data_IF_711145865538
#
_entry.id   IF_711145865538
#
_cell.length_a   1.000
_cell.length_b   1.000
_cell.length_c   1.000
_cell.angle_alpha   90.00
_cell.angle_beta   90.00
_cell.angle_gamma   90.00
#
_symmetry.space_group_name_H-M   'P 1'
#
loop_
_entity.id
_entity.type
_entity.pdbx_description
1 polymer ?
#
# COMPACT_ATOMS: atom_id res chain seq x y z
N UNK A 1 23.86 -7.17 -5.20
CA UNK A 1 23.04 -5.98 -4.51
C UNK A 1 23.59 -6.21 -2.99
N UNK A 2 23.80 -5.16 -2.52
CA UNK A 2 24.70 -4.70 -1.10
C UNK A 2 24.35 -3.82 -0.42
N UNK A 3 24.09 -3.42 0.61
CA UNK A 3 24.33 -2.11 0.88
C UNK A 3 25.64 -1.62 1.03
N UNK A 4 25.46 -0.28 0.95
CA UNK A 4 27.04 0.51 1.07
C UNK A 4 26.96 1.62 1.72
N UNK A 5 27.83 2.53 2.57
CA UNK A 5 27.89 3.35 3.11
C UNK A 5 28.78 4.73 2.04
N UNK A 6 28.30 4.64 0.71
CA UNK A 6 29.40 6.15 0.18
C UNK A 6 29.76 7.22 0.61
N UNK A 7 28.68 7.68 1.38
CA UNK A 7 28.72 9.21 1.97
C UNK A 7 29.54 8.98 3.57
N UNK A 8 29.98 7.75 4.02
CA UNK A 8 30.79 7.90 5.49
C UNK A 8 31.87 8.50 4.92
N UNK A 9 32.80 8.81 5.70
CA UNK A 9 34.18 9.06 5.88
C UNK A 9 34.68 7.58 5.71
N UNK A 10 36.06 8.13 5.07
CA UNK A 10 36.77 6.59 4.46
C UNK A 10 36.18 5.15 3.66
N UNK A 11 34.79 5.36 3.28
CA UNK A 11 34.70 4.45 2.54
C UNK A 11 35.37 4.57 1.03
N UNK A 12 35.81 3.52 0.70
CA UNK A 12 36.69 3.74 -0.58
C UNK A 12 35.65 3.81 -1.59
N UNK A 13 36.37 4.03 -2.42
CA UNK A 13 35.57 4.28 -4.29
C UNK A 13 34.63 2.59 -4.45
N UNK A 14 33.91 2.94 -5.22
CA UNK A 14 33.16 1.52 -5.15
C UNK A 14 34.30 1.03 -6.44
N UNK A 15 34.48 -0.19 -6.28
CA UNK A 15 34.86 -1.12 -7.33
C UNK A 15 34.85 -1.27 -8.77
N UNK A 16 35.27 -1.53 -9.74
CA UNK A 16 34.29 -1.75 -10.99
C UNK A 16 33.68 -2.97 -11.05
N UNK A 17 33.70 -3.65 -10.58
CA UNK A 17 32.98 -4.97 -10.68
C UNK A 17 31.23 -4.12 -10.09
N UNK A 18 31.60 -3.23 -9.42
CA UNK A 18 29.84 -3.15 -8.36
C UNK A 18 29.39 -1.79 -9.17
N UNK A 19 28.28 -1.06 -9.24
CA UNK A 19 27.69 -0.38 -9.99
C UNK A 19 26.48 -0.19 -8.80
N UNK A 20 26.23 0.75 -8.47
CA UNK A 20 25.21 1.60 -7.93
C UNK A 20 23.65 1.65 -8.77
N UNK A 21 22.74 1.01 -7.83
CA UNK A 21 21.68 0.80 -8.01
C UNK A 21 20.47 2.11 -8.33
N UNK A 22 20.91 2.89 -9.19
CA UNK A 22 20.18 4.41 -9.59
C UNK A 22 19.31 4.08 -10.45
N UNK A 23 18.50 3.39 -11.17
CA UNK A 23 18.05 3.55 -12.30
C UNK A 23 18.55 3.19 -13.93
N UNK A 24 20.03 3.32 -13.97
CA UNK A 24 20.99 4.09 -15.32
C UNK A 24 20.89 2.30 -15.80
N UNK A 25 20.68 2.42 -17.30
CA UNK A 25 21.41 1.68 -18.04
C UNK A 25 22.98 1.02 -17.83
N UNK A 26 23.06 -0.28 -17.73
CA UNK A 26 24.46 -0.22 -17.21
C UNK A 26 25.24 -0.36 -19.07
N UNK A 27 26.38 0.22 -18.36
CA UNK A 27 27.50 -0.11 -19.87
C UNK A 27 28.68 -0.29 -19.33
N UNK A 28 28.54 -2.03 -19.48
CA UNK A 28 29.53 -2.77 -19.24
C UNK A 28 29.79 -3.88 -20.13
N UNK A 29 30.52 -3.72 -21.29
CA UNK A 29 30.35 -5.14 -22.54
C UNK A 29 30.82 -6.13 -21.51
N UNK A 30 31.57 -6.84 -20.27
CA UNK A 30 31.85 -7.61 -20.31
C UNK A 30 31.06 -8.23 -19.29
N UNK A 31 29.89 -7.49 -18.95
CA UNK A 31 28.62 -7.56 -18.21
C UNK A 31 27.21 -8.74 -18.82
N UNK A 32 26.99 -10.05 -18.03
CA UNK A 32 25.60 -10.46 -18.60
C UNK A 32 24.77 -9.39 -18.50
N UNK A 33 24.40 -8.20 -17.57
CA UNK A 33 23.58 -7.16 -18.28
C UNK A 33 23.77 -5.88 -18.47
N UNK A 34 25.13 -5.90 -19.71
CA UNK A 34 24.74 -5.20 -20.64
C UNK A 34 23.91 -4.87 -21.85
N UNK A 35 23.34 -3.55 -20.89
CA UNK A 35 22.89 -2.70 -21.77
C UNK A 35 21.39 -2.66 -21.17
N UNK A 36 21.05 -3.22 -20.04
CA UNK A 36 20.14 -3.27 -19.30
C UNK A 36 19.83 -1.85 -18.15
N UNK A 37 18.37 -1.68 -18.21
CA UNK A 37 18.38 -1.02 -16.97
C UNK A 37 18.15 -1.50 -15.64
N UNK A 38 19.20 -1.18 -14.52
CA UNK A 38 19.67 -1.70 -13.13
C UNK A 38 18.46 -0.88 -12.43
N UNK A 39 17.89 -1.66 -11.86
CA UNK A 39 16.85 -1.02 -10.73
C UNK A 39 17.24 -0.22 -9.64
N UNK A 40 16.12 1.33 -9.36
CA UNK A 40 16.49 2.16 -9.06
C UNK A 40 16.05 1.87 -7.31
N UNK A 41 17.18 1.26 -6.06
CA UNK A 41 16.82 0.83 -5.00
C UNK A 41 17.09 1.61 -4.01
N UNK A 42 17.89 3.08 -5.09
CA UNK A 42 18.45 4.00 -4.13
C UNK A 42 17.27 4.94 -3.24
N UNK A 43 15.96 5.25 -4.37
CA UNK A 43 14.83 6.02 -4.35
C UNK A 43 14.14 5.71 -3.25
N UNK A 44 14.37 4.90 -1.99
CA UNK A 44 13.58 4.42 -0.88
C UNK A 44 12.68 3.02 -1.04
N UNK A 45 12.81 2.15 -2.03
CA UNK A 45 11.98 1.33 -1.94
C UNK A 45 12.90 -0.40 -1.34
N UNK A 46 11.79 -1.03 -1.03
CA UNK A 46 11.95 -2.09 0.21
C UNK A 46 12.30 -3.43 -0.56
N UNK A 47 13.12 -4.20 -0.42
CA UNK A 47 13.31 -5.33 -0.79
C UNK A 47 12.32 -6.12 -0.42
N UNK A 48 11.63 -6.90 -0.98
CA UNK A 48 10.53 -7.80 -0.73
C UNK A 48 10.50 -9.28 -1.87
N UNK A 49 10.60 -10.31 -0.67
CA UNK A 49 10.51 -11.48 -1.09
C UNK A 49 8.83 -12.05 -2.49
N UNK A 50 9.66 -12.41 -3.52
CA UNK A 50 9.16 -13.29 -4.69
C UNK A 50 9.11 -14.35 -5.47
N UNK A 51 8.10 -15.44 -5.93
CA UNK A 51 9.07 -16.10 -6.92
C UNK A 51 9.38 -16.11 -7.95
N UNK A 52 9.36 -14.44 -8.31
CA UNK A 52 9.82 -13.93 -9.73
C UNK A 52 10.75 -12.73 -9.18
N UNK A 53 11.80 -12.41 -9.82
CA UNK A 53 12.17 -11.11 -9.96
C UNK A 53 11.89 -9.77 -10.29
N UNK A 54 12.35 -8.71 -10.53
CA UNK A 54 12.06 -7.30 -10.94
C UNK A 54 10.66 -6.81 -11.22
N UNK A 55 9.77 -7.37 -10.27
CA UNK A 55 8.66 -6.73 -10.23
C UNK A 55 8.66 -5.37 -9.01
N UNK A 56 7.86 -4.60 -9.55
CA UNK A 56 7.24 -3.67 -8.25
C UNK A 56 6.03 -2.85 -8.16
N UNK A 57 5.86 -2.37 -6.95
CA UNK A 57 4.55 -1.72 -6.65
C UNK A 57 4.66 -1.37 -4.96
N UNK A 58 3.56 -0.95 -4.32
CA UNK A 58 3.11 -0.54 -3.52
C UNK A 58 3.35 1.00 -3.92
N UNK A 59 2.84 1.92 -2.87
CA UNK A 59 2.65 3.26 -3.09
C UNK A 59 3.41 4.44 -1.95
N UNK A 60 4.30 5.36 -1.99
CA UNK A 60 4.34 6.29 -1.12
C UNK A 60 3.26 6.99 -0.03
N UNK A 61 2.24 6.74 -0.83
CA UNK A 61 1.07 7.17 0.07
C UNK A 61 0.06 6.34 -0.55
N UNK A 62 -1.59 6.11 0.49
CA UNK A 62 -2.22 5.45 -0.20
C UNK A 62 -3.34 6.48 0.55
N UNK A 63 -4.96 6.26 -0.36
CA UNK A 63 -5.94 7.04 0.37
C UNK A 63 -6.71 5.65 1.17
N UNK A 64 -7.38 6.02 2.12
CA UNK A 64 -7.87 5.27 3.19
C UNK A 64 -9.83 6.43 3.35
N UNK A 65 -9.27 7.04 2.77
CA UNK A 65 -11.14 7.21 2.41
C UNK A 65 -12.20 6.13 1.86
N UNK A 66 -12.78 5.86 2.05
CA UNK A 66 -14.11 4.75 2.03
C UNK A 66 -15.47 4.99 2.90
N UNK A 67 -16.44 4.82 1.74
CA UNK A 67 -17.75 5.10 2.12
C UNK A 67 -18.55 3.96 2.52
N UNK A 68 -19.31 4.46 3.87
CA UNK A 68 -20.25 3.42 4.47
C UNK A 68 -21.66 3.32 4.43
N UNK A 69 -21.85 2.29 3.13
CA UNK A 69 -23.27 2.17 2.25
C UNK A 69 -24.43 1.65 3.81
N UNK A 70 -24.96 2.42 4.49
CA UNK A 70 -25.81 2.41 5.26
C UNK A 70 -27.36 1.41 4.60
N UNK A 71 -27.35 0.36 4.14
CA UNK A 71 -28.68 -0.44 3.57
C UNK A 71 -29.48 -0.86 4.67
N UNK A 72 -30.38 0.34 4.78
CA UNK A 72 -31.71 0.37 5.94
C UNK A 72 -32.64 -0.83 5.28
N UNK A 73 -32.52 -1.89 5.92
CA UNK A 73 -33.98 -2.87 5.98
C UNK A 73 -35.16 -1.97 6.24
N UNK A 74 -35.75 -1.69 4.94
CA UNK A 74 -36.99 -0.97 5.49
C UNK A 74 -38.09 -2.34 5.73
N UNK A 75 -38.06 -2.91 7.15
CA UNK A 75 -38.66 -3.62 7.75
C UNK A 75 -39.68 -3.45 8.40
N UNK A 76 -40.69 -2.37 8.25
CA UNK A 76 -41.81 -2.25 8.86
C UNK A 76 -42.66 -1.47 7.71
N UNK A 77 -43.72 -1.84 7.55
CA UNK A 77 -44.56 -1.57 6.11
C UNK A 77 -45.31 -0.08 6.55
N UNK A 78 -45.09 1.15 6.16
CA UNK A 78 -45.30 2.28 6.14
C UNK A 78 -44.71 3.27 5.80
N UNK A 79 -45.62 3.66 4.39
CA UNK A 79 -44.62 5.00 3.60
C UNK A 79 -44.24 5.93 4.42
N UNK A 80 -43.23 6.09 4.85
CA UNK A 80 -42.28 7.48 5.20
C UNK A 80 -41.33 8.08 3.47
N UNK A 81 -42.03 8.76 3.34
CA UNK A 81 -41.83 10.09 2.24
C UNK A 81 -39.92 10.22 2.63
N UNK A 82 -39.14 9.90 1.69
CA UNK A 82 -37.13 10.22 2.01
C UNK A 82 -37.36 11.75 3.14
N UNK A 83 -36.94 10.88 4.24
CA UNK A 83 -37.02 12.43 4.96
C UNK A 83 -34.88 12.70 5.21
N UNK A 84 -35.12 13.46 5.02
CA UNK A 84 -33.20 14.55 5.07
C UNK A 84 -32.61 14.07 6.32
N UNK A 85 -32.13 13.33 5.90
CA UNK A 85 -30.61 12.46 7.30
C UNK A 85 -30.31 13.97 8.24
N UNK A 86 -31.02 14.41 9.35
CA UNK A 86 -31.19 14.87 10.42
C UNK A 86 -32.31 15.78 11.23
N UNK A 87 -33.16 14.61 10.97
CA UNK A 87 -34.54 14.72 11.34
C UNK A 87 -34.99 13.82 12.29
N UNK A 88 -34.84 13.64 13.41
CA UNK A 88 -35.03 13.14 14.64
C UNK A 88 -36.46 12.24 14.06
N UNK A 89 -36.16 11.35 14.48
CA UNK A 89 -37.52 9.99 13.94
C UNK A 89 -38.37 9.88 15.60
N UNK A 90 -39.04 11.07 15.55
CA UNK A 90 -39.87 10.80 16.78
C UNK A 90 -41.09 9.79 16.37
N UNK A 91 -41.11 8.68 17.18
CA UNK A 91 -41.88 7.47 16.87
C UNK A 91 -43.34 8.04 17.77
N UNK A 92 -44.34 8.26 17.16
CA UNK A 92 -45.71 9.08 17.85
C UNK A 92 -46.45 7.91 18.37
N UNK A 93 -45.93 8.14 19.44
CA UNK A 93 -46.85 7.17 20.76
C UNK A 93 -45.91 6.63 21.58
N UNK A 94 -44.57 6.72 21.97
CA UNK A 94 -43.70 6.72 23.08
C UNK A 94 -43.14 7.97 23.96
N UNK A 95 -43.12 8.13 24.80
CA UNK A 95 -42.72 9.37 26.00
C UNK A 95 -41.19 9.77 25.69
N UNK A 96 -40.45 8.55 25.34
CA UNK A 96 -38.88 8.93 26.06
C UNK A 96 -38.73 8.44 24.41
N UNK A 97 -37.69 9.38 23.54
CA UNK A 97 -36.97 9.03 22.62
C UNK A 97 -35.41 8.86 23.11
N UNK A 98 -35.35 7.13 22.99
CA UNK A 98 -34.31 6.93 22.98
C UNK A 98 -33.16 7.51 22.09
N UNK A 99 -32.17 8.17 21.89
CA UNK A 99 -30.61 8.01 20.58
C UNK A 99 -30.66 6.50 20.54
N UNK A 100 -31.21 6.20 19.12
CA UNK A 100 -30.47 4.85 18.34
C UNK A 100 -29.03 5.32 18.08
N UNK A 101 -28.30 5.02 18.77
CA UNK A 101 -26.85 4.42 18.80
C UNK A 101 -27.37 3.90 17.85
N UNK A 102 -26.93 3.79 16.60
CA UNK A 102 -26.60 3.19 15.23
C UNK A 102 -25.08 2.93 15.39
N UNK A 103 -24.74 1.76 15.76
CA UNK A 103 -23.31 1.24 15.88
C UNK A 103 -22.75 1.18 14.56
N UNK A 104 -22.36 1.92 13.80
CA UNK A 104 -22.11 1.44 12.44
C UNK A 104 -20.92 0.76 12.38
N UNK A 105 -21.32 -0.80 13.17
CA UNK A 105 -20.39 -1.13 12.43
C UNK A 105 -20.59 -2.02 11.16
N UNK A 106 -20.56 -1.46 9.92
CA UNK A 106 -20.55 -1.95 8.75
C UNK A 106 -18.61 -2.28 8.58
N UNK A 107 -18.22 -3.59 8.24
CA UNK A 107 -17.00 -3.77 7.83
C UNK A 107 -17.63 -3.84 6.48
N UNK A 108 -17.59 -3.35 5.64
CA UNK A 108 -16.71 -3.36 4.22
C UNK A 108 -15.57 -2.61 4.33
N UNK A 109 -14.61 -3.25 4.82
CA UNK A 109 -12.94 -3.13 4.76
C UNK A 109 -13.14 -3.61 3.02
N UNK A 110 -13.29 -2.29 2.67
CA UNK A 110 -12.18 -2.50 0.86
C UNK A 110 -10.87 -2.72 1.68
N UNK A 111 -9.73 -3.65 1.49
CA UNK A 111 -8.90 -3.65 1.57
C UNK A 111 -7.91 -3.50 0.86
N UNK A 112 -7.30 -1.69 1.41
CA UNK A 112 -6.20 -1.64 0.72
C UNK A 112 -4.87 -1.83 1.34
N UNK A 113 -4.04 -1.98 0.17
CA UNK A 113 -2.84 -2.69 0.22
C UNK A 113 -2.03 -1.27 0.70
N UNK A 114 -1.47 -1.61 2.05
CA UNK A 114 -0.68 -0.47 2.82
C UNK A 114 0.97 -0.27 2.57
N UNK A 115 1.03 -1.33 1.67
CA UNK A 115 2.65 -2.27 1.45
C UNK A 115 3.40 -0.69 0.64
N UNK A 116 4.90 -0.04 1.43
CA UNK A 116 5.37 0.98 0.79
C UNK A 116 6.21 0.14 -0.59
N UNK A 117 6.61 1.17 -1.58
CA UNK A 117 7.05 1.28 -2.54
C UNK A 117 7.89 -0.28 -2.00
N UNK A 118 7.92 -0.73 -3.35
CA UNK A 118 9.29 -2.05 -3.59
C UNK A 118 9.23 -2.70 -4.44
N UNK A 119 10.59 -3.37 -4.62
CA UNK A 119 11.43 -3.95 -5.62
C UNK A 119 11.21 -5.79 -5.48
N UNK A 120 10.69 -6.45 -6.09
CA UNK A 120 10.49 -7.93 -5.89
C UNK A 120 12.05 -8.81 -6.18
N UNK A 121 12.37 -9.61 -5.34
CA UNK A 121 14.03 -10.14 -5.50
C UNK A 121 13.29 -11.73 -4.76
N UNK A 122 14.21 -12.44 -5.48
CA UNK A 122 14.20 -14.15 -5.22
C UNK A 122 15.26 -14.24 -3.62
N UNK A 123 14.84 -15.01 -2.55
CA UNK A 123 15.50 -14.75 -1.92
C UNK A 123 16.74 -16.08 -1.92
N UNK A 124 18.07 -16.38 -1.56
CA UNK A 124 18.67 -17.40 -1.82
C UNK A 124 19.66 -17.05 -0.50
N UNK A 125 19.55 -18.52 -0.35
CA UNK A 125 20.90 -19.23 1.02
C UNK A 125 21.97 -19.87 0.44
N UNK A 126 23.05 -19.38 1.28
CA UNK A 126 24.29 -19.88 0.41
C UNK A 126 24.50 -20.98 1.57
N UNK A 127 24.22 -22.13 0.73
CA UNK A 127 24.41 -23.52 1.61
C UNK A 127 25.81 -23.84 1.68
N UNK A 128 26.59 -24.12 0.86
CA UNK A 128 28.47 -23.88 0.86
C UNK A 128 29.05 -22.90 0.26
#
# INVERSE_FOLDING_TARGET
>A
IVAWLKNFSGTPILPEEWVECSGQTLNDPESPYNGKTIPNLNGGEFLRGSSTSGGTGGATTINLLHTHNLTGETGIGGTTTMANVGTQHKITGWPDSHPINLDTDSKLSSNQSILPPYYDVVWIMRIK
#
